data_IF_075925982160
#
_entry.id   IF_075925982160
#
_cell.length_a   1.000
_cell.length_b   1.000
_cell.length_c   1.000
_cell.angle_alpha   90.00
_cell.angle_beta   90.00
_cell.angle_gamma   90.00
#
_symmetry.space_group_name_H-M   'P 1'
#
loop_
_entity.id
_entity.type
_entity.pdbx_description
1 polymer ?
#
# COMPACT_ATOMS: atom_id res chain seq x y z
N UNK A 1 10.85 18.51 14.59
CA UNK A 1 11.37 17.83 14.47
C UNK A 1 11.46 16.45 14.12
N UNK A 2 12.20 16.07 13.13
CA UNK A 2 11.33 14.74 12.08
C UNK A 2 12.62 13.45 13.15
N UNK A 3 11.46 12.83 13.60
CA UNK A 3 11.97 11.25 14.18
C UNK A 3 12.17 10.53 12.95
N UNK A 4 13.51 9.49 12.94
CA UNK A 4 13.72 7.96 12.16
C UNK A 4 13.52 7.13 13.09
N UNK A 5 12.19 6.39 12.97
CA UNK A 5 11.40 5.69 13.35
C UNK A 5 11.70 4.55 12.09
N UNK A 6 12.83 4.19 12.16
CA UNK A 6 13.34 2.81 11.15
C UNK A 6 12.41 1.92 11.78
N UNK A 7 11.72 0.86 10.77
CA UNK A 7 11.55 -0.26 11.57
C UNK A 7 10.11 -1.04 11.44
N UNK A 8 8.81 0.18 11.03
CA UNK A 8 7.52 0.03 10.87
C UNK A 8 7.30 0.50 9.31
N UNK A 9 7.48 -0.55 8.52
CA UNK A 9 7.39 0.11 7.07
C UNK A 9 5.56 0.00 7.28
N UNK A 10 5.23 0.72 7.76
CA UNK A 10 3.62 0.37 8.58
C UNK A 10 2.56 0.27 7.44
N UNK A 11 1.81 -0.82 6.93
CA UNK A 11 1.01 -0.95 6.32
C UNK A 11 0.10 0.35 5.90
N UNK A 12 0.77 1.30 6.55
CA UNK A 12 -0.84 2.67 6.11
C UNK A 12 0.27 3.12 4.99
N UNK A 13 1.79 3.07 5.26
CA UNK A 13 2.60 3.73 3.89
C UNK A 13 2.41 3.01 2.63
N UNK A 14 2.24 1.66 2.66
CA UNK A 14 1.58 0.93 1.47
C UNK A 14 0.24 1.26 0.91
N UNK A 15 -0.82 1.55 2.18
CA UNK A 15 -2.26 2.11 0.90
C UNK A 15 -2.40 3.39 0.75
N UNK A 16 -1.10 4.22 1.40
CA UNK A 16 -1.17 5.72 1.41
C UNK A 16 -0.29 6.12 -0.47
N UNK A 17 0.19 4.88 -0.59
CA UNK A 17 1.07 5.06 -1.91
C UNK A 17 0.41 4.23 -2.75
N UNK A 18 -0.54 3.32 -2.58
CA UNK A 18 -1.52 2.98 -3.36
C UNK A 18 -2.75 4.25 -3.99
N UNK A 19 -3.06 4.70 -2.63
CA UNK A 19 -4.09 5.93 -3.06
C UNK A 19 -3.09 7.20 -3.92
N UNK A 20 -2.08 7.70 -4.05
CA UNK A 20 -1.48 8.52 -4.20
C UNK A 20 -1.27 7.63 -5.91
N UNK A 21 -0.59 6.68 -6.08
CA UNK A 21 -0.61 6.16 -7.70
C UNK A 21 -1.84 5.84 -8.21
N UNK A 22 -3.17 5.87 -7.43
CA UNK A 22 -4.31 5.89 -8.48
C UNK A 22 -4.81 7.28 -8.72
N UNK A 23 -4.70 8.20 -7.84
CA UNK A 23 -4.31 9.79 -8.13
C UNK A 23 -3.74 10.18 -9.13
N UNK A 24 -2.43 9.98 -9.07
CA UNK A 24 -1.58 9.99 -10.56
C UNK A 24 -2.02 9.32 -11.59
N UNK A 25 -2.44 7.96 -11.74
CA UNK A 25 -3.20 7.32 -12.54
C UNK A 25 -4.10 7.85 -13.38
N UNK A 26 -4.98 8.76 -12.42
CA UNK A 26 -6.30 9.52 -13.31
C UNK A 26 -5.96 10.35 -13.78
N UNK A 27 -4.94 11.38 -13.36
CA UNK A 27 -4.50 12.58 -14.24
C UNK A 27 -4.18 12.41 -15.38
N UNK A 28 -3.23 10.69 -15.32
CA UNK A 28 -3.15 10.41 -17.05
C UNK A 28 -4.23 10.39 -17.82
N UNK A 29 -4.02 10.84 -19.16
CA UNK A 29 -4.76 10.81 -20.28
C UNK A 29 -5.59 9.48 -20.80
N UNK A 30 -6.45 8.83 -20.84
CA UNK A 30 -6.91 7.50 -21.64
C UNK A 30 -5.41 6.66 -22.24
N UNK A 31 -4.88 5.99 -21.96
CA UNK A 31 -4.04 5.29 -22.90
C UNK A 31 -3.38 4.31 -22.02
N UNK A 32 -2.11 3.41 -22.35
CA UNK A 32 -1.96 2.48 -22.49
C UNK A 32 -0.57 2.93 -21.14
N UNK A 33 -0.17 4.45 -20.67
CA UNK A 33 0.59 4.46 -19.61
C UNK A 33 -0.55 4.78 -18.38
N UNK A 34 -1.65 5.18 -18.71
CA UNK A 34 -2.77 5.26 -17.45
C UNK A 34 -2.90 3.54 -16.63
N UNK A 35 -3.46 2.75 -17.77
CA UNK A 35 -3.72 0.98 -17.71
C UNK A 35 -2.25 0.80 -16.69
N UNK A 36 -1.25 1.07 -17.25
CA UNK A 36 -0.02 0.21 -16.36
C UNK A 36 0.03 1.18 -15.03
N UNK A 37 -0.37 2.66 -14.65
CA UNK A 37 0.02 3.12 -13.58
C UNK A 37 -1.12 2.81 -12.67
N UNK A 38 -2.59 2.34 -13.20
CA UNK A 38 -3.48 1.41 -12.52
C UNK A 38 -3.21 -0.52 -12.51
N UNK A 39 -2.78 -1.02 -12.94
CA UNK A 39 -2.28 -1.95 -12.79
C UNK A 39 -1.15 -1.68 -11.13
N UNK A 40 -0.34 -0.96 -11.26
CA UNK A 40 0.65 -0.65 -10.70
C UNK A 40 -0.04 -0.28 -8.75
N UNK A 41 -0.97 0.38 -8.86
CA UNK A 41 -1.64 0.91 -7.73
C UNK A 41 -2.53 -0.41 -7.20
N UNK A 42 -3.52 -1.50 -8.01
CA UNK A 42 -3.56 -2.53 -7.56
C UNK A 42 -2.95 -3.84 -7.16
N UNK A 43 -1.33 -3.66 -7.87
CA UNK A 43 -0.63 -4.54 -6.65
C UNK A 43 -0.07 -3.62 -6.05
N UNK A 44 0.19 -2.64 -5.33
CA UNK A 44 0.34 -2.11 -4.20
C UNK A 44 -0.32 -2.63 -2.92
N UNK A 45 -2.17 -2.47 -3.32
CA UNK A 45 -3.18 -3.12 -2.85
C UNK A 45 -3.11 -4.08 -2.49
N UNK A 46 -2.59 -5.06 -3.53
CA UNK A 46 -2.65 -6.37 -3.39
C UNK A 46 -1.64 -7.02 -2.20
N UNK A 47 -0.14 -6.02 -2.39
CA UNK A 47 0.96 -6.10 -1.68
C UNK A 47 0.21 -6.20 -0.02
N UNK A 48 -0.14 -4.81 0.34
CA UNK A 48 -0.52 -4.34 1.40
C UNK A 48 -1.65 -5.51 2.05
N UNK A 49 -2.56 -5.99 1.59
CA UNK A 49 -3.46 -6.58 1.57
C UNK A 49 -2.64 -8.22 2.14
N UNK A 50 -1.85 -8.66 0.94
CA UNK A 50 -1.61 -10.05 1.63
C UNK A 50 -0.57 -9.39 2.99
N UNK A 51 0.39 -8.73 3.02
CA UNK A 51 1.14 -8.39 4.49
C UNK A 51 -0.58 -8.34 5.50
N UNK A 52 -1.12 -7.55 5.25
CA UNK A 52 -2.89 -8.36 5.84
C UNK A 52 -2.89 -9.56 6.80
N UNK A 53 -2.50 -10.63 5.76
CA UNK A 53 -3.05 -12.21 6.24
C UNK A 53 -1.96 -12.55 6.48
N UNK A 54 -0.75 -12.38 6.60
CA UNK A 54 0.62 -12.83 6.69
C UNK A 54 1.53 -12.01 8.01
N UNK A 55 1.01 -11.31 8.14
CA UNK A 55 1.35 -10.29 9.93
C UNK A 55 0.75 -10.90 10.86
N UNK A 56 1.79 -11.58 11.63
CA UNK A 56 0.59 -12.67 13.16
C UNK A 56 0.19 -11.78 13.44
N UNK A 57 -0.75 -12.28 13.71
CA UNK A 57 -2.08 -11.52 14.82
C UNK A 57 -1.46 -12.21 16.01
N UNK A 58 -1.19 -10.31 17.01
CA UNK A 58 -0.96 -10.31 18.34
C UNK A 58 -2.15 -11.70 18.90
N UNK A 59 -1.68 -13.13 19.68
CA UNK A 59 -1.85 -14.19 20.12
C UNK A 59 -2.63 -13.71 21.28
N UNK A 60 -3.74 -13.52 21.63
CA UNK A 60 -4.70 -13.16 22.75
C UNK A 60 -4.16 -14.00 23.62
N UNK A 61 -3.27 -13.81 25.03
CA UNK A 61 -3.00 -14.61 25.97
C UNK A 61 -4.69 -15.94 26.44
N UNK A 62 -4.25 -16.97 26.56
CA UNK A 62 -5.24 -17.94 26.83
C UNK A 62 -5.72 -17.24 28.58
N UNK A 63 -7.27 -16.93 28.64
CA UNK A 63 -7.47 -16.06 30.00
C UNK A 63 -7.75 -17.47 30.93
#
# INVERSE_FOLDING_TARGET
MKQPTSSVVDRHDWDARAVEALDEARKLPNGPLRNEALKNASLLRVAADSMRFFAPTPRKPPR
#
